data_IF_528139896372
#
_entry.id   IF_528139896372
#
_cell.length_a   1.000
_cell.length_b   1.000
_cell.length_c   1.000
_cell.angle_alpha   90.00
_cell.angle_beta   90.00
_cell.angle_gamma   90.00
#
_symmetry.space_group_name_H-M   'P 1'
#
loop_
_entity.id
_entity.type
_entity.pdbx_description
1 polymer ?
#
# COMPACT_ATOMS: atom_id res chain seq x y z
N UNK A 1 0.97 -14.50 1.68
CA UNK A 1 2.39 -12.60 1.44
C UNK A 1 3.14 -13.49 0.88
N UNK A 2 3.59 -12.51 0.40
CA UNK A 2 5.30 -12.61 -0.59
C UNK A 2 6.03 -11.96 -0.62
N UNK A 3 7.52 -11.99 -0.19
CA UNK A 3 8.63 -11.18 -0.03
C UNK A 3 8.86 -10.52 1.05
N UNK A 4 7.71 -10.85 2.40
CA UNK A 4 8.18 -10.36 3.31
C UNK A 4 8.84 -11.11 4.54
N UNK A 5 9.25 -11.04 5.68
CA UNK A 5 9.74 -11.21 6.70
C UNK A 5 8.74 -12.85 7.47
N UNK A 6 9.70 -13.19 8.43
CA UNK A 6 9.21 -14.26 9.01
C UNK A 6 9.47 -14.66 10.10
N UNK A 7 8.44 -14.30 11.64
CA UNK A 7 9.16 -15.06 12.90
C UNK A 7 8.57 -16.12 12.94
N UNK A 8 9.70 -16.25 14.49
CA UNK A 8 9.82 -17.50 14.87
C UNK A 8 8.88 -18.50 15.36
N UNK A 9 7.97 -17.50 15.70
CA UNK A 9 6.37 -17.81 16.11
C UNK A 9 5.50 -18.15 15.40
N UNK A 10 6.01 -17.90 13.59
CA UNK A 10 5.16 -18.68 12.60
C UNK A 10 4.18 -17.03 11.98
N UNK A 11 4.67 -16.27 12.72
CA UNK A 11 3.56 -14.51 11.89
C UNK A 11 4.96 -13.95 10.55
N UNK A 12 4.48 -13.41 10.68
CA UNK A 12 5.00 -12.34 9.28
C UNK A 12 5.54 -10.83 10.16
N UNK A 13 6.67 -10.22 9.16
CA UNK A 13 6.95 -8.98 9.61
C UNK A 13 7.64 -8.29 8.80
N UNK A 14 7.56 -6.86 8.52
CA UNK A 14 7.41 -5.71 7.63
C UNK A 14 8.01 -4.73 8.08
N UNK A 15 8.68 -3.67 7.60
CA UNK A 15 9.24 -2.09 8.29
C UNK A 15 7.57 -1.36 8.03
N UNK A 16 7.46 -0.89 9.30
CA UNK A 16 6.06 -0.24 9.43
C UNK A 16 5.22 -0.54 10.10
N UNK A 17 5.08 -2.25 10.25
CA UNK A 17 4.60 -2.49 11.25
C UNK A 17 4.52 -2.16 12.62
N UNK A 18 3.22 -2.15 13.44
CA UNK A 18 3.43 -1.95 14.78
C UNK A 18 3.60 -3.87 15.03
N UNK A 19 4.24 -4.21 15.72
CA UNK A 19 4.89 -5.50 16.32
C UNK A 19 5.92 -5.78 17.92
N UNK A 20 6.00 -6.13 18.06
CA UNK A 20 6.42 -6.67 19.51
C UNK A 20 7.22 -7.60 19.27
N UNK A 21 8.69 -7.13 18.51
CA UNK A 21 9.94 -8.60 18.16
C UNK A 21 10.29 -8.86 19.48
N UNK A 22 10.20 -8.00 20.69
CA UNK A 22 11.04 -9.32 22.03
C UNK A 22 10.45 -11.23 21.75
N UNK A 23 11.74 -11.48 22.35
CA UNK A 23 12.35 -12.41 22.41
C UNK A 23 12.28 -13.49 20.74
N UNK A 24 11.47 -13.01 19.84
CA UNK A 24 11.10 -13.65 18.71
C UNK A 24 12.60 -12.93 18.01
N UNK A 25 12.81 -14.02 16.69
CA UNK A 25 13.50 -13.99 15.67
C UNK A 25 13.11 -13.92 14.69
N UNK A 26 13.85 -13.49 13.78
CA UNK A 26 12.99 -12.71 12.33
C UNK A 26 13.99 -13.25 11.40
N UNK A 27 13.53 -13.52 10.19
CA UNK A 27 13.95 -14.26 9.23
C UNK A 27 13.94 -13.44 7.62
N UNK A 28 14.64 -12.24 6.63
CA UNK A 28 14.29 -11.75 6.20
C UNK A 28 13.41 -12.62 4.83
N UNK A 29 13.89 -11.27 4.22
CA UNK A 29 13.02 -11.90 2.48
C UNK A 29 13.94 -12.77 2.12
N UNK A 30 15.07 -12.65 2.08
CA UNK A 30 16.24 -13.21 1.43
C UNK A 30 16.43 -14.54 2.03
N UNK A 31 15.99 -15.34 3.20
CA UNK A 31 16.10 -16.49 3.95
C UNK A 31 17.64 -16.00 5.49
N UNK A 32 17.85 -14.62 5.41
CA UNK A 32 18.58 -14.48 5.98
C UNK A 32 17.99 -14.47 8.09
N UNK A 33 18.72 -14.23 8.72
CA UNK A 33 18.84 -13.92 9.76
C UNK A 33 18.77 -12.68 9.82
N UNK A 34 17.56 -11.38 10.68
CA UNK A 34 17.37 -10.19 10.51
C UNK A 34 17.21 -9.35 12.13
N UNK A 35 17.99 -8.46 12.36
CA UNK A 35 17.75 -7.11 13.52
C UNK A 35 17.39 -6.02 12.79
N UNK A 36 17.02 -5.13 14.00
CA UNK A 36 16.61 -3.81 12.89
C UNK A 36 17.84 -3.00 12.86
N UNK A 37 18.91 -3.71 13.48
CA UNK A 37 20.36 -3.08 13.29
C UNK A 37 21.54 -3.48 12.31
N UNK A 38 20.80 -4.41 12.10
CA UNK A 38 21.58 -5.15 10.51
C UNK A 38 21.74 -4.45 9.18
N UNK A 39 21.11 -2.91 8.89
CA UNK A 39 21.14 -2.24 8.15
C UNK A 39 20.68 -2.77 6.70
N UNK A 40 19.81 -3.90 6.80
CA UNK A 40 18.61 -4.00 5.54
C UNK A 40 17.50 -4.14 5.90
N UNK A 41 16.53 -3.76 5.02
CA UNK A 41 15.09 -3.96 5.47
C UNK A 41 15.12 -5.66 5.36
N UNK A 42 13.91 -5.84 6.70
CA UNK A 42 13.61 -6.94 6.59
C UNK A 42 12.58 -7.61 5.15
N UNK A 43 11.23 -7.21 4.88
CA UNK A 43 10.82 -6.93 3.45
C UNK A 43 10.99 -6.72 2.44
N UNK A 44 10.78 -7.36 1.37
CA UNK A 44 10.97 -6.48 0.15
C UNK A 44 10.19 -5.01 -0.19
N UNK A 45 10.65 -4.11 -0.60
CA UNK A 45 9.98 -2.56 -1.15
C UNK A 45 8.87 -2.73 -1.10
N UNK A 46 8.71 -3.74 -2.44
CA UNK A 46 7.30 -4.12 -3.19
C UNK A 46 6.52 -5.38 -2.70
N UNK A 47 6.90 -6.26 -1.17
CA UNK A 47 6.29 -6.97 -1.02
C UNK A 47 4.97 -6.81 -0.66
N UNK A 48 3.82 -8.44 -0.86
CA UNK A 48 3.04 -8.41 -1.00
C UNK A 48 1.79 -9.12 -0.05
N UNK A 49 0.50 -8.87 0.04
CA UNK A 49 -0.42 -9.58 1.05
C UNK A 49 -0.86 -10.09 -0.14
N UNK A 50 -1.56 -11.68 -0.36
CA UNK A 50 -2.78 -11.95 -1.37
C UNK A 50 -3.52 -12.43 -0.30
N UNK A 51 -5.12 -11.74 -0.15
CA UNK A 51 -5.93 -11.96 0.64
C UNK A 51 -7.96 -11.81 -0.17
N UNK A 52 -8.67 -13.22 0.63
CA UNK A 52 -10.18 -13.16 -0.08
C UNK A 52 -10.76 -11.58 0.15
N UNK A 53 -11.20 -10.73 -0.92
CA UNK A 53 -11.81 -9.69 -0.58
C UNK A 53 -12.75 -9.80 0.31
N UNK A 54 -13.58 -10.42 0.28
CA UNK A 54 -14.75 -10.89 1.21
C UNK A 54 -14.48 -11.12 2.92
N UNK A 55 -13.32 -10.81 3.09
CA UNK A 55 -12.61 -10.90 4.55
C UNK A 55 -12.41 -9.45 5.09
N UNK A 56 -12.35 -8.46 4.19
CA UNK A 56 -12.72 -7.01 4.29
C UNK A 56 -13.46 -6.53 5.30
N UNK A 57 -13.24 -6.65 6.53
CA UNK A 57 -14.74 -6.26 7.42
C UNK A 57 -15.43 -5.08 7.09
N UNK A 58 -14.97 -4.65 6.14
CA UNK A 58 -15.89 -3.09 5.58
C UNK A 58 -16.31 -3.35 4.44
N UNK A 59 -16.09 -4.40 3.87
CA UNK A 59 -16.50 -4.61 2.41
C UNK A 59 -17.73 -4.20 1.86
N UNK A 60 -17.71 -3.27 0.81
CA UNK A 60 -19.22 -2.81 0.41
C UNK A 60 -19.91 -3.95 0.44
N UNK A 61 -21.51 -4.22 0.76
CA UNK A 61 -22.53 -5.32 0.07
C UNK A 61 -22.39 -5.01 -1.49
N UNK A 62 -22.30 -3.93 -1.98
CA UNK A 62 -22.38 -4.08 -3.63
C UNK A 62 -21.11 -3.88 -4.29
N UNK A 63 -19.98 -4.19 -3.95
CA UNK A 63 -19.18 -5.24 -4.51
C UNK A 63 -19.03 -6.07 -5.48
N UNK A 64 -19.66 -7.12 -5.51
CA UNK A 64 -19.72 -7.77 -6.48
C UNK A 64 -21.55 -7.54 -7.35
N UNK A 65 -21.73 -6.35 -6.86
CA UNK A 65 -23.35 -5.90 -7.92
C UNK A 65 -23.03 -5.76 -9.35
N UNK A 66 -23.76 -7.02 -10.06
CA UNK A 66 -23.57 -7.12 -11.74
C UNK A 66 -23.87 -5.56 -12.43
N UNK A 67 -24.69 -4.47 -11.59
CA UNK A 67 -25.20 -3.15 -12.17
C UNK A 67 -24.03 -2.15 -11.88
N UNK A 68 -23.35 -2.44 -10.54
CA UNK A 68 -22.14 -1.57 -10.31
C UNK A 68 -22.55 -0.60 -9.41
N UNK A 69 -21.73 0.23 -9.10
CA UNK A 69 -22.18 1.15 -8.15
C UNK A 69 -21.80 2.80 -8.88
N UNK A 70 -22.56 3.94 -8.68
CA UNK A 70 -22.76 5.15 -9.63
C UNK A 70 -21.59 5.53 -9.04
N UNK A 71 -20.53 6.33 -9.65
CA UNK A 71 -19.61 6.97 -9.85
C UNK A 71 -19.85 8.67 -9.60
N UNK A 72 -19.65 8.98 -8.49
CA UNK A 72 -19.96 10.95 -8.57
C UNK A 72 -18.72 11.83 -8.53
N UNK A 73 -17.50 11.20 -7.90
CA UNK A 73 -16.56 11.57 -8.14
C UNK A 73 -15.53 11.03 -8.69
N UNK A 74 -14.33 11.59 -9.14
CA UNK A 74 -12.97 10.89 -9.86
C UNK A 74 -12.00 11.61 -9.52
N UNK A 75 -10.49 10.97 -8.62
CA UNK A 75 -9.76 12.07 -7.68
C UNK A 75 -8.19 11.46 -8.41
N UNK A 76 -7.35 12.40 -8.67
CA UNK A 76 -6.30 12.29 -9.36
C UNK A 76 -5.20 12.11 -8.33
N UNK A 77 -3.99 12.00 -7.96
CA UNK A 77 -3.19 11.74 -6.89
C UNK A 77 -1.92 11.52 -7.25
N UNK A 78 -1.04 11.85 -6.45
CA UNK A 78 0.45 11.05 -6.61
C UNK A 78 1.68 11.67 -5.05
N UNK A 79 2.36 11.12 -5.58
CA UNK A 79 3.56 11.67 -4.39
C UNK A 79 4.21 12.98 -5.03
N UNK A 80 4.23 14.01 -3.92
CA UNK A 80 4.52 15.01 -4.81
C UNK A 80 5.40 16.30 -3.37
N UNK A 81 6.51 16.32 -3.04
CA UNK A 81 6.72 16.67 -1.60
C UNK A 81 6.65 18.07 -1.68
N UNK A 82 6.78 18.86 -2.61
CA UNK A 82 6.14 20.14 -2.82
C UNK A 82 5.58 20.98 -3.82
N UNK A 83 4.46 22.10 -3.92
CA UNK A 83 4.47 22.80 -4.51
C UNK A 83 2.56 22.48 -4.98
N UNK A 84 2.36 20.95 -4.75
CA UNK A 84 0.78 20.72 -5.17
C UNK A 84 0.33 21.17 -3.49
N UNK A 85 -1.37 21.04 -3.75
CA UNK A 85 -2.15 21.50 -2.70
C UNK A 85 -2.60 20.25 -2.28
N UNK A 86 -3.24 19.94 -1.17
CA UNK A 86 -3.72 18.42 -0.47
C UNK A 86 -4.77 18.12 -1.32
N UNK A 87 -5.41 19.38 -1.54
CA UNK A 87 -6.83 18.71 -2.63
C UNK A 87 -7.02 20.09 -3.25
N UNK A 88 -7.26 20.03 -4.95
CA UNK A 88 -8.12 21.12 -5.42
C UNK A 88 -9.02 20.46 -6.55
N UNK A 89 -10.26 20.97 -7.11
CA UNK A 89 -11.61 20.59 -7.65
C UNK A 89 -10.50 20.86 -9.60
N UNK A 90 -11.31 20.10 -10.33
CA UNK A 90 -10.92 20.32 -11.73
C UNK A 90 -12.29 21.95 -12.02
N UNK A 91 -11.85 22.64 -12.42
CA UNK A 91 -12.99 23.58 -12.75
C UNK A 91 -14.42 22.90 -13.84
N UNK A 92 -13.76 22.08 -14.66
CA UNK A 92 -15.19 21.06 -15.28
C UNK A 92 -14.26 19.67 -16.12
N UNK A 93 -15.07 18.84 -16.76
CA UNK A 93 -14.77 18.03 -17.48
C UNK A 93 -12.91 17.85 -18.29
N UNK A 94 -13.20 18.40 -19.55
CA UNK A 94 -12.00 18.95 -19.33
C UNK A 94 -10.77 19.23 -18.77
N UNK A 95 -10.59 19.87 -18.32
CA UNK A 95 -9.71 20.53 -17.46
C UNK A 95 -9.74 19.03 -16.46
N UNK A 96 -10.17 18.24 -15.60
CA UNK A 96 -9.88 16.87 -15.28
C UNK A 96 -9.28 16.22 -16.06
N UNK A 97 -9.48 16.15 -17.31
CA UNK A 97 -8.95 15.17 -18.18
C UNK A 97 -7.75 15.57 -18.11
N UNK A 98 -7.01 17.19 -18.13
CA UNK A 98 -5.90 17.71 -18.72
C UNK A 98 -5.10 17.18 -16.77
N UNK A 99 -5.70 17.53 -15.84
CA UNK A 99 -5.36 17.46 -14.66
C UNK A 99 -4.73 15.92 -14.38
N UNK A 100 -5.38 14.81 -15.19
CA UNK A 100 -5.02 13.27 -14.97
C UNK A 100 -3.82 12.79 -16.05
N UNK A 101 -4.28 13.58 -17.31
CA UNK A 101 -2.97 13.63 -18.30
C UNK A 101 -1.81 13.81 -17.82
N UNK A 102 -1.76 15.49 -17.11
CA UNK A 102 -0.83 16.33 -15.86
C UNK A 102 0.26 15.45 -14.77
N UNK A 103 -0.79 13.85 -14.40
CA UNK A 103 -0.15 13.47 -13.20
C UNK A 103 1.48 13.44 -12.98
N UNK A 104 1.79 13.52 -11.85
CA UNK A 104 3.04 13.34 -11.82
C UNK A 104 3.35 12.71 -10.49
N UNK A 105 4.27 11.56 -10.45
CA UNK A 105 4.56 10.60 -9.12
C UNK A 105 5.88 10.46 -9.02
N UNK A 106 6.23 10.70 -7.54
CA UNK A 106 7.95 10.33 -7.26
C UNK A 106 7.88 8.69 -7.37
N UNK A 107 9.14 8.44 -8.01
CA UNK A 107 8.96 6.70 -8.58
C UNK A 107 8.60 5.79 -6.81
N UNK A 108 8.12 4.49 -6.84
CA UNK A 108 8.25 3.68 -6.53
C UNK A 108 8.98 2.62 -6.33
N UNK A 109 9.29 1.71 -5.48
CA UNK A 109 9.83 0.76 -5.56
C UNK A 109 9.33 -0.71 -6.08
#
# INVERSE_FOLDING_TARGET
FTNVAKTSDGGVYWEGMDSDLSGVKVTDWRGQDWTPDCGRPSAHPNSRFCSPAKQCPIIDPAWEDPEGVPIDAILFGGRRPQGVPLVYEAFNWQHGVFVGAAMRSEATA
#
